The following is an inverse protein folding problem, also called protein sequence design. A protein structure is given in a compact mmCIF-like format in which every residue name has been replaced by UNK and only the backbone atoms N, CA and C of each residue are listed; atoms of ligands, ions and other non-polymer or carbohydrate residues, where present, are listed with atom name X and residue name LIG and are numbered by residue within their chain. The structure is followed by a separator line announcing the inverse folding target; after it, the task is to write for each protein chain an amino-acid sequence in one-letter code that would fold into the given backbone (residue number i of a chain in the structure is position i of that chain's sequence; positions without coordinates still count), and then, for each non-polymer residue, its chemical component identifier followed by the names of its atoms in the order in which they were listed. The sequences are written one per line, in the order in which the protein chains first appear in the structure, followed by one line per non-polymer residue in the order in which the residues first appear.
data_IF_937451349517
#
_entry.id   IF_937451349517
#
_cell.length_a   1.000
_cell.length_b   1.000
_cell.length_c   1.000
_cell.angle_alpha   90.00
_cell.angle_beta   90.00
_cell.angle_gamma   90.00
#
_symmetry.space_group_name_H-M   'P 1'
#
loop_
_entity.id
_entity.type
_entity.pdbx_description
1 polymer ?
#
# COMPACT_ATOMS: atom_id res chain seq x y z
N UNK A 1 -1.23 7.12 13.27
CA UNK A 1 -0.55 8.02 11.87
C UNK A 1 -1.61 6.57 10.97
N UNK A 2 -2.57 7.00 9.95
CA UNK A 2 -3.24 6.78 8.91
C UNK A 2 -2.11 6.53 7.63
N UNK A 3 -2.55 4.98 7.25
CA UNK A 3 -1.55 4.26 6.52
C UNK A 3 -2.23 3.48 5.49
N UNK A 4 -1.75 2.97 4.33
CA UNK A 4 -2.49 1.86 3.94
C UNK A 4 -1.79 0.78 4.24
N UNK A 5 -1.96 -0.22 3.97
CA UNK A 5 -1.94 -1.79 4.37
C UNK A 5 -0.30 -2.04 3.62
N UNK A 6 0.98 -2.27 4.57
CA UNK A 6 1.97 -2.70 3.78
C UNK A 6 2.72 -3.27 5.57
N UNK A 7 3.96 -3.11 4.50
CA UNK A 7 5.12 -3.72 5.48
C UNK A 7 6.41 -3.69 4.81
N UNK A 8 7.49 -4.59 5.43
CA UNK A 8 9.00 -5.23 5.27
C UNK A 8 8.83 -6.25 3.72
N UNK A 9 9.36 -6.11 3.20
CA UNK A 9 9.48 -7.54 2.14
C UNK A 9 10.19 -8.33 2.75
N UNK A 10 10.15 -9.34 2.54
CA UNK A 10 11.07 -10.65 2.98
C UNK A 10 12.09 -10.99 2.88
N UNK A 11 13.05 -11.67 3.49
CA UNK A 11 13.74 -12.54 2.46
C UNK A 11 13.33 -13.30 1.32
N UNK A 12 14.34 -12.69 -0.20
CA UNK A 12 13.82 -14.19 -1.02
C UNK A 12 12.07 -13.48 -1.61
N UNK A 13 11.97 -12.59 -0.64
CA UNK A 13 10.08 -12.24 -1.62
C UNK A 13 10.27 -10.74 -2.53
N UNK A 14 9.60 -10.61 -3.30
CA UNK A 14 9.14 -9.76 -4.41
C UNK A 14 8.70 -8.82 -3.49
N UNK A 15 8.58 -7.22 -3.93
CA UNK A 15 7.74 -6.36 -3.70
C UNK A 15 5.81 -6.53 -3.61
N UNK A 16 5.69 -6.84 -5.16
CA UNK A 16 4.27 -6.64 -5.05
C UNK A 16 3.70 -8.32 -4.40
N UNK A 17 4.73 -9.57 -4.23
CA UNK A 17 4.33 -10.57 -3.28
C UNK A 17 4.29 -10.22 -2.23
N UNK A 18 4.90 -9.04 -1.56
CA UNK A 18 4.75 -8.69 -0.12
C UNK A 18 3.77 -7.23 0.34
N UNK A 19 3.58 -6.64 -0.86
CA UNK A 19 2.28 -6.06 -1.31
C UNK A 19 1.14 -6.67 -0.56
N UNK A 20 0.92 -8.19 -1.31
CA UNK A 20 -0.29 -9.12 -1.35
C UNK A 20 -0.38 -9.71 -0.52
N UNK A 21 0.83 -10.41 0.23
CA UNK A 21 0.63 -11.03 1.81
C UNK A 21 0.23 -9.77 2.57
N UNK A 22 1.03 -8.85 2.73
CA UNK A 22 0.76 -7.63 4.09
C UNK A 22 -0.50 -7.49 3.63
N UNK A 23 -1.02 -7.37 2.57
CA UNK A 23 -2.94 -6.77 2.78
C UNK A 23 -3.56 -8.14 2.95
N UNK A 24 -3.35 -9.27 2.99
CA UNK A 24 -4.05 -10.46 3.19
C UNK A 24 -4.13 -10.83 4.54
N UNK A 25 -2.46 -10.36 5.08
CA UNK A 25 -2.33 -10.25 6.88
C UNK A 25 -3.04 -9.56 7.90
N UNK A 26 -2.88 -7.65 7.06
CA UNK A 26 -3.39 -6.76 8.03
C UNK A 26 -5.06 -6.59 7.78
N UNK A 27 -5.11 -7.29 6.64
CA UNK A 27 -6.87 -6.67 6.13
C UNK A 27 -7.83 -7.98 6.42
N UNK A 28 -7.12 -9.18 5.91
CA UNK A 28 -7.88 -10.39 5.70
C UNK A 28 -8.42 -10.49 4.01
N UNK A 29 -7.76 -9.56 3.30
CA UNK A 29 -8.30 -9.37 1.85
C UNK A 29 -7.64 -10.00 1.11
N UNK A 30 -8.25 -10.53 0.23
CA UNK A 30 -7.41 -11.41 -1.26
C UNK A 30 -7.80 -10.17 -2.40
N UNK A 31 -6.51 -9.37 -3.00
CA UNK A 31 -6.68 -7.94 -3.97
C UNK A 31 -6.66 -8.72 -5.45
N UNK A 32 -6.77 -7.92 -6.50
CA UNK A 32 -6.12 -8.14 -7.37
C UNK A 32 -5.71 -7.18 -7.77
N UNK A 33 -4.26 -7.12 -7.94
CA UNK A 33 -3.35 -6.05 -8.25
C UNK A 33 -3.34 -5.01 -9.70
N UNK A 34 -3.78 -4.08 -9.48
CA UNK A 34 -3.67 -3.44 -10.73
C UNK A 34 -2.39 -2.63 -11.12
N UNK A 35 -1.78 -3.24 -11.75
CA UNK A 35 -0.30 -2.66 -12.03
C UNK A 35 0.47 -2.51 -13.61
N UNK A 36 0.94 -1.44 -13.66
CA UNK A 36 1.43 -1.76 -14.92
C UNK A 36 2.94 -2.52 -15.29
N UNK A 37 2.74 -3.94 -16.02
CA UNK A 37 3.66 -4.60 -16.72
C UNK A 37 3.92 -4.94 -17.94
N UNK A 38 5.41 -5.41 -17.86
CA UNK A 38 6.29 -5.40 -19.40
C UNK A 38 5.79 -6.52 -20.21
N UNK A 39 5.98 -6.53 -21.19
CA UNK A 39 5.95 -8.11 -21.48
C UNK A 39 7.27 -8.55 -22.19
N UNK A 40 8.14 -8.12 -21.35
CA UNK A 40 9.58 -8.90 -21.91
C UNK A 40 9.81 -10.64 -20.75
N UNK A 41 10.26 -10.88 -21.63
CA UNK A 41 10.41 -12.55 -20.99
C UNK A 41 11.18 -13.02 -21.68
N UNK A 42 11.94 -14.22 -21.33
CA UNK A 42 13.30 -15.07 -21.69
C UNK A 42 13.37 -16.24 -20.75
N UNK A 43 14.44 -17.36 -20.90
CA UNK A 43 14.40 -18.37 -20.15
C UNK A 43 14.95 -17.91 -19.00
N UNK A 44 15.76 -16.74 -18.60
CA UNK A 44 16.21 -16.35 -17.83
C UNK A 44 15.90 -15.36 -16.78
N UNK A 45 14.59 -14.83 -17.73
CA UNK A 45 13.83 -13.10 -17.28
C UNK A 45 12.06 -12.95 -17.08
N UNK A 46 11.29 -12.83 -16.12
CA UNK A 46 10.30 -12.07 -15.98
C UNK A 46 9.59 -10.73 -15.99
N UNK A 47 8.87 -10.02 -16.83
CA UNK A 47 8.54 -8.76 -16.34
C UNK A 47 8.12 -8.53 -15.06
N UNK A 48 8.16 -7.83 -14.03
CA UNK A 48 7.42 -7.81 -12.85
C UNK A 48 6.51 -6.54 -13.15
N UNK A 49 5.03 -7.00 -12.03
CA UNK A 49 4.77 -5.51 -11.45
C UNK A 49 5.29 -4.62 -11.30
N UNK A 50 5.48 -3.32 -12.09
CA UNK A 50 5.77 -2.36 -11.40
C UNK A 50 4.58 -1.44 -10.18
N UNK A 51 5.57 -1.23 -9.34
CA UNK A 51 4.95 0.04 -8.48
C UNK A 51 4.06 1.55 -9.15
N UNK A 52 2.88 2.22 -8.87
CA UNK A 52 2.53 3.33 -9.28
C UNK A 52 3.34 4.30 -8.64
N UNK A 53 3.66 3.89 -7.23
CA UNK A 53 4.80 4.87 -6.85
C UNK A 53 5.87 4.22 -6.12
N UNK A 54 7.07 4.87 -6.28
CA UNK A 54 8.56 4.73 -6.10
C UNK A 54 9.32 5.54 -4.97
N UNK A 55 8.80 5.64 -3.31
CA UNK A 55 9.16 6.85 -3.19
C UNK A 55 10.43 6.66 -1.44
N UNK A 56 10.49 7.62 -0.98
CA UNK A 56 11.37 7.43 -0.34
C UNK A 56 11.27 8.58 1.23
N UNK A 57 10.72 7.62 2.29
CA UNK A 57 10.00 7.87 3.67
C UNK A 57 11.33 7.74 4.33
N UNK A 58 11.22 8.87 5.61
CA UNK A 58 11.89 9.14 6.62
C UNK A 58 11.24 8.38 7.75
N UNK A 59 11.73 7.89 8.51
CA UNK A 59 11.31 7.13 9.66
C UNK A 59 11.99 7.61 10.84
N UNK A 60 11.09 7.65 11.71
CA UNK A 60 11.75 7.78 13.24
C UNK A 60 12.29 9.04 12.78
N UNK A 61 11.66 10.24 12.59
CA UNK A 61 12.10 11.72 12.73
C UNK A 61 12.04 12.31 13.77
N UNK A 62 13.28 12.88 14.39
CA UNK A 62 13.36 13.58 15.51
C UNK A 62 12.95 14.85 15.91
N UNK A 63 12.26 15.42 16.90
CA UNK A 63 12.52 16.88 17.18
C UNK A 63 13.29 18.12 16.45
N UNK A 64 14.50 17.51 16.29
CA UNK A 64 15.73 17.99 15.59
C UNK A 64 15.54 17.92 14.33
N UNK A 65 15.29 17.10 13.69
CA UNK A 65 14.76 16.37 12.17
C UNK A 65 15.71 15.96 11.59
N UNK A 66 16.59 14.84 12.60
CA UNK A 66 17.21 14.10 11.97
C UNK A 66 16.48 12.28 11.91
N UNK A 67 17.17 11.92 10.66
CA UNK A 67 15.99 10.85 10.50
C UNK A 67 16.58 9.81 10.97
N UNK A 68 16.40 8.43 11.64
CA UNK A 68 16.64 7.24 12.09
C UNK A 68 16.85 6.40 11.20
N UNK A 69 16.05 5.92 10.07
CA UNK A 69 15.90 5.21 8.55
C UNK A 69 15.36 5.83 7.98
N UNK A 70 15.45 5.23 6.66
CA UNK A 70 14.49 5.09 5.85
C UNK A 70 13.96 4.10 5.33
N UNK A 71 12.83 3.98 4.34
CA UNK A 71 12.18 3.18 3.21
C UNK A 71 12.30 3.23 2.66
N UNK A 72 12.55 2.60 1.04
CA UNK A 72 12.08 2.95 0.01
C UNK A 72 11.29 1.83 -0.51
N UNK A 73 9.77 2.73 -0.99
CA UNK A 73 8.37 2.16 -0.63
C UNK A 73 8.16 1.81 -1.90
N UNK A 74 7.73 0.87 -2.52
CA UNK A 74 7.21 0.56 -3.37
C UNK A 74 5.61 0.18 -3.23
N UNK A 75 4.39 1.41 -3.85
CA UNK A 75 3.37 1.38 -3.68
C UNK A 75 2.28 0.88 -4.74
N UNK A 76 1.34 -0.39 -4.51
CA UNK A 76 0.48 -1.20 -5.49
C UNK A 76 -0.76 -0.75 -5.39
N UNK A 77 -1.76 -0.42 -6.67
CA UNK A 77 -3.11 -0.30 -6.29
C UNK A 77 -3.77 -1.38 -6.25
N UNK A 78 -4.54 -2.32 -5.63
CA UNK A 78 -4.95 -3.33 -5.27
C UNK A 78 -6.53 -3.20 -5.54
N UNK A 79 -7.32 -3.82 -6.14
CA UNK A 79 -8.77 -4.13 -6.12
C UNK A 79 -9.39 -5.27 -4.95
N UNK A 80 -10.17 -5.24 -4.09
CA UNK A 80 -11.07 -6.27 -3.19
C UNK A 80 -11.88 -6.41 -3.38
N UNK A 81 -12.99 -7.87 -4.33
CA UNK A 81 -14.41 -7.79 -4.35
C UNK A 81 -14.98 -8.08 -2.93
N UNK A 82 -14.45 -7.82 -1.53
CA UNK A 82 -14.90 -7.45 -0.43
C UNK A 82 -14.40 -6.18 0.39
N UNK A 83 -15.68 -6.14 1.40
CA UNK A 83 -15.00 -4.49 2.41
C UNK A 83 -14.44 -5.28 3.59
N UNK A 84 -15.25 -6.96 3.96
CA UNK A 84 -15.15 -7.37 5.16
C UNK A 84 -13.83 -7.60 5.61
N UNK A 85 -13.38 -6.71 6.20
CA UNK A 85 -12.15 -6.56 7.30
C UNK A 85 -11.53 -7.32 8.08
N UNK A 86 -10.62 -8.56 7.86
CA UNK A 86 -10.83 -9.90 8.82
C UNK A 86 -9.23 -9.87 9.15
N UNK A 87 -8.51 -8.96 10.38
CA UNK A 87 -7.09 -8.98 9.91
C UNK A 87 -7.25 -10.32 10.86
N UNK A 88 -5.79 -10.98 10.21
CA UNK A 88 -4.77 -12.05 10.95
C UNK A 88 -4.58 -11.91 12.28
N UNK A 89 -4.29 -12.92 12.98
CA UNK A 89 -3.49 -12.89 14.57
C UNK A 89 -2.48 -12.07 14.75
N UNK A 90 -2.06 -11.67 15.47
CA UNK A 90 -0.90 -10.32 16.21
C UNK A 90 -1.24 -8.64 15.31
N UNK A 91 -2.42 -8.69 14.08
CA UNK A 91 -2.39 -7.25 13.77
C UNK A 91 -3.27 -7.00 14.10
N UNK A 92 -3.17 -5.25 13.84
CA UNK A 92 -4.42 -4.35 14.12
C UNK A 92 -5.84 -4.97 14.29
N UNK A 93 -6.61 -4.77 15.31
CA UNK A 93 -8.33 -4.90 15.26
C UNK A 93 -9.33 -4.26 13.77
N UNK A 94 -9.91 -5.13 13.85
CA UNK A 94 -10.60 -4.28 12.80
C UNK A 94 -11.30 -3.48 12.38
N UNK A 95 -11.51 -2.68 13.82
CA UNK A 95 -12.25 -1.68 14.07
C UNK A 95 -11.08 -0.07 13.94
N UNK A 96 -9.72 -0.18 13.91
CA UNK A 96 -8.67 0.38 13.58
C UNK A 96 -8.91 0.84 11.98
N UNK A 97 -9.51 0.17 11.09
CA UNK A 97 -9.50 0.26 9.94
C UNK A 97 -10.65 0.81 8.90
N UNK A 98 -10.06 1.84 8.05
CA UNK A 98 -11.33 2.23 7.64
C UNK A 98 -11.34 2.44 5.92
N UNK A 99 -12.48 2.38 5.00
CA UNK A 99 -12.49 2.51 3.94
C UNK A 99 -12.88 3.98 3.79
N UNK A 100 -12.08 4.92 2.81
CA UNK A 100 -12.47 6.20 2.17
C UNK A 100 -12.99 6.02 1.25
N UNK A 101 -13.97 6.81 0.77
CA UNK A 101 -14.03 7.40 -0.84
C UNK A 101 -13.25 8.59 -1.45
N UNK A 102 -13.46 8.91 -2.14
CA UNK A 102 -12.58 10.54 -2.80
C UNK A 102 -13.20 11.46 -2.17
N UNK A 103 -14.49 11.87 -1.75
CA UNK A 103 -15.01 12.95 -0.73
C UNK A 103 -14.37 12.27 0.87
N UNK A 104 -14.45 11.17 1.09
CA UNK A 104 -13.94 11.26 2.89
C UNK A 104 -12.37 11.31 2.50
N UNK A 105 -11.63 11.28 1.50
CA UNK A 105 -10.30 12.03 1.58
C UNK A 105 -9.93 13.32 1.83
N UNK A 106 -10.95 14.05 0.83
CA UNK A 106 -10.73 15.01 0.67
C UNK A 106 -11.66 16.43 2.24
N UNK A 107 -12.90 15.60 2.75
CA UNK A 107 -12.94 16.35 3.79
C UNK A 107 -12.13 15.97 4.89
N UNK A 108 -11.32 15.23 4.63
CA UNK A 108 -10.65 14.49 6.27
C UNK A 108 -9.32 15.26 5.73
N UNK A 109 -9.12 15.47 4.46
CA UNK A 109 -7.10 16.07 4.37
C UNK A 109 -6.78 16.52 5.48
N UNK A 110 -7.01 17.75 6.30
CA UNK A 110 -6.65 17.74 7.55
C UNK A 110 -6.02 16.98 8.65
N UNK A 111 -6.57 15.90 8.59
CA UNK A 111 -6.26 14.81 9.53
C UNK A 111 -5.86 13.84 9.06
N UNK A 112 -5.13 13.28 7.56
CA UNK A 112 -5.20 12.75 7.37
C UNK A 112 -3.38 12.98 6.45
N UNK A 113 -2.54 12.06 6.40
CA UNK A 113 -0.95 12.59 5.48
C UNK A 113 -1.47 12.74 4.04
N UNK A 114 -0.98 13.90 3.53
CA UNK A 114 -0.70 14.65 2.36
C UNK A 114 -0.32 13.04 1.28
N UNK A 115 0.20 12.51 1.31
CA UNK A 115 0.78 11.36 0.71
C UNK A 115 -0.26 10.23 0.14
N UNK A 116 -1.30 9.93 2.13
CA UNK A 116 -2.30 9.04 1.64
C UNK A 116 -3.57 9.52 1.30
N UNK A 117 -3.64 10.85 1.27
CA UNK A 117 -4.33 11.57 0.72
C UNK A 117 -4.44 11.93 -1.19
N UNK A 118 -3.56 12.20 -1.24
CA UNK A 118 -2.77 12.18 -2.69
C UNK A 118 -2.74 10.87 -3.93
N UNK A 119 -2.18 9.63 -2.63
CA UNK A 119 -2.24 8.22 -3.65
C UNK A 119 -3.50 7.94 -3.74
N UNK A 120 -4.24 7.29 -2.38
CA UNK A 120 -5.67 7.42 -2.12
C UNK A 120 -6.59 7.45 -3.51
N UNK A 121 -6.67 8.81 -3.42
CA UNK A 121 -7.67 9.25 -4.62
C UNK A 121 -7.15 8.80 -6.03
N UNK A 122 -5.87 8.30 -6.06
CA UNK A 122 -5.29 8.30 -7.51
C UNK A 122 -5.84 6.37 -7.50
N UNK A 123 -5.70 5.80 -6.52
CA UNK A 123 -5.74 4.45 -6.22
C UNK A 123 -7.56 4.21 -6.63
N UNK A 124 -8.11 4.89 -5.66
CA UNK A 124 -9.84 4.76 -6.45
C UNK A 124 -10.08 5.11 -7.50
N UNK A 125 -9.49 6.26 -8.28
CA UNK A 125 -9.86 6.73 -9.97
C UNK A 125 -9.17 5.33 -10.64
N UNK A 126 -8.45 4.87 -9.89
CA UNK A 126 -7.69 3.60 -11.13
C UNK A 126 -8.18 2.13 -10.91
N UNK A 127 -8.86 2.10 -9.86
CA UNK A 127 -9.72 0.61 -9.44
C UNK A 127 -11.03 1.32 -10.43
N UNK A 128 -11.87 2.61 -10.41
CA UNK A 128 -13.30 2.18 -11.10
C UNK A 128 -13.27 2.66 -12.48
N UNK A 129 -11.96 2.40 -13.23
CA UNK A 129 -12.20 2.68 -15.06
C UNK A 129 -12.00 0.88 -15.29
#
# INVERSE_FOLDING_TARGET
MWLPAGGHIDRDELPHEAALRETREELGLDVALIAPQQDIESETVQSMPQPQHFLLEDINVNAEGEVGHQHIDFIFYGRADSRDITPGPGEQPADDWEWFSIDDLQDRSEELPADVVEVGQQAIGAVGE
#
